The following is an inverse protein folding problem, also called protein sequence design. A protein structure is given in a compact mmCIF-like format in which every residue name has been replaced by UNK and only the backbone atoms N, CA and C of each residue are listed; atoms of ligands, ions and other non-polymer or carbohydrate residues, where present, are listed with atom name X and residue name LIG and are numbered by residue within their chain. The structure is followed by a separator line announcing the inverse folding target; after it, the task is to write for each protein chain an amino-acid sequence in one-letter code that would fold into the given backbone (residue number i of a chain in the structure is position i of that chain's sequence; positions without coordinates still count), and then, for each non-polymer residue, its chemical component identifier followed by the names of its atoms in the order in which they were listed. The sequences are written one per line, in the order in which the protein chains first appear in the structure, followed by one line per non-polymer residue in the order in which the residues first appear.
data_IF_773771989003
#
_entry.id   IF_773771989003
#
_cell.length_a   1.000
_cell.length_b   1.000
_cell.length_c   1.000
_cell.angle_alpha   90.00
_cell.angle_beta   90.00
_cell.angle_gamma   90.00
#
_symmetry.space_group_name_H-M   'P 1'
#
loop_
_entity.id
_entity.type
_entity.pdbx_description
1 polymer ?
#
# COMPACT_ATOMS: atom_id res chain seq x y z
N UNK A 1 42.36 -19.65 -34.84
CA UNK A 1 42.44 -20.35 -33.13
C UNK A 1 41.50 -19.18 -32.77
N UNK A 2 40.42 -18.53 -32.32
CA UNK A 2 40.11 -17.52 -31.82
C UNK A 2 39.71 -18.08 -30.30
N UNK A 3 40.51 -17.73 -29.52
CA UNK A 3 39.98 -17.55 -27.80
C UNK A 3 39.15 -15.94 -27.73
N UNK A 4 38.34 -16.27 -27.69
CA UNK A 4 37.15 -15.01 -26.75
C UNK A 4 37.26 -15.06 -25.56
N UNK A 5 37.66 -14.30 -24.62
CA UNK A 5 38.37 -14.26 -23.04
C UNK A 5 36.68 -13.99 -22.65
N UNK A 6 36.26 -14.97 -21.63
CA UNK A 6 35.03 -14.71 -20.98
C UNK A 6 35.12 -14.03 -19.92
N UNK A 7 34.56 -12.45 -20.09
CA UNK A 7 34.00 -12.02 -19.35
C UNK A 7 33.41 -12.12 -18.04
N UNK A 8 33.66 -12.30 -16.73
CA UNK A 8 32.89 -13.21 -15.87
C UNK A 8 32.25 -11.66 -15.03
N UNK A 9 31.10 -11.92 -14.23
CA UNK A 9 30.46 -10.92 -13.64
C UNK A 9 31.24 -10.26 -12.22
N UNK A 10 32.32 -11.19 -12.33
CA UNK A 10 33.27 -10.86 -10.88
C UNK A 10 34.24 -9.71 -11.11
N UNK A 11 34.48 -9.22 -12.56
CA UNK A 11 35.40 -7.81 -13.01
C UNK A 11 34.66 -6.70 -12.99
N UNK A 12 33.27 -6.66 -12.49
CA UNK A 12 32.86 -5.17 -12.42
C UNK A 12 32.40 -4.73 -10.94
N UNK A 13 32.96 -5.27 -9.85
CA UNK A 13 32.98 -4.81 -8.61
C UNK A 13 34.20 -4.70 -8.29
N UNK A 14 35.72 -3.69 -9.51
CA UNK A 14 36.53 -3.22 -8.97
C UNK A 14 37.32 -1.89 -9.29
N UNK A 15 36.39 -1.02 -9.06
CA UNK A 15 36.70 0.25 -9.39
C UNK A 15 35.60 1.57 -9.05
N UNK A 16 35.60 2.32 -7.85
CA UNK A 16 34.94 3.21 -7.51
C UNK A 16 35.08 3.41 -5.92
N UNK A 17 36.50 3.63 -5.45
CA UNK A 17 36.62 3.95 -3.99
C UNK A 17 36.84 5.82 -4.45
N UNK A 18 35.93 6.75 -4.43
CA UNK A 18 36.38 8.15 -3.72
C UNK A 18 34.92 8.85 -3.76
N UNK A 19 34.67 9.37 -2.84
CA UNK A 19 33.80 10.64 -2.35
C UNK A 19 33.84 10.51 -0.70
N UNK A 20 34.75 10.57 -0.32
CA UNK A 20 34.28 11.57 1.23
C UNK A 20 33.40 12.78 0.92
N UNK A 21 32.37 12.41 0.86
CA UNK A 21 31.12 13.81 1.17
C UNK A 21 30.35 13.47 2.26
N UNK A 22 30.05 15.14 3.21
CA UNK A 22 29.24 14.93 4.20
C UNK A 22 28.00 14.49 4.27
N UNK A 23 27.34 13.29 4.49
CA UNK A 23 25.84 13.39 4.73
C UNK A 23 25.73 13.26 6.24
N UNK A 24 25.39 14.25 7.15
CA UNK A 24 24.88 14.62 8.56
C UNK A 24 23.47 15.20 8.52
N UNK A 25 22.96 14.49 7.28
CA UNK A 25 21.25 14.87 7.03
C UNK A 25 20.98 13.84 8.07
N UNK A 26 20.41 14.12 8.91
CA UNK A 26 19.30 13.35 10.12
C UNK A 26 18.38 12.87 9.35
N UNK A 27 18.54 11.51 9.06
CA UNK A 27 17.40 10.53 8.74
C UNK A 27 16.10 10.80 9.57
N UNK A 28 15.48 12.06 9.33
CA UNK A 28 13.87 12.06 9.03
C UNK A 28 13.51 11.31 8.00
N UNK A 29 13.11 10.23 8.47
CA UNK A 29 11.81 9.56 7.29
C UNK A 29 11.09 10.84 7.33
N UNK A 30 11.06 11.66 6.40
CA UNK A 30 9.97 12.65 5.93
C UNK A 30 9.12 11.76 5.18
N UNK A 31 7.82 11.79 5.92
CA UNK A 31 7.00 10.81 5.66
C UNK A 31 6.19 12.00 4.78
N UNK A 32 6.33 10.87 3.43
CA UNK A 32 5.88 11.75 2.16
C UNK A 32 4.39 11.99 2.60
N UNK A 33 3.88 13.49 2.01
CA UNK A 33 2.69 13.70 2.12
C UNK A 33 1.31 12.59 1.90
N UNK A 34 0.55 12.65 2.82
CA UNK A 34 -0.73 11.75 2.44
C UNK A 34 -1.09 11.54 1.20
N UNK A 35 -1.64 10.37 0.57
CA UNK A 35 -2.39 10.21 -0.93
C UNK A 35 -3.22 10.82 -0.47
N UNK A 36 -3.88 11.34 -1.59
CA UNK A 36 -5.72 11.62 -1.91
C UNK A 36 -6.35 10.78 -1.53
N UNK A 37 -7.74 10.89 -0.99
CA UNK A 37 -8.31 9.51 -0.55
C UNK A 37 -9.17 8.75 -1.86
N UNK A 38 -8.93 7.52 -1.96
CA UNK A 38 -8.44 6.66 -3.00
C UNK A 38 -10.37 7.01 -3.44
N UNK A 39 -10.38 7.06 -5.16
CA UNK A 39 -11.95 7.26 -5.50
C UNK A 39 -12.30 6.08 -6.00
N UNK A 40 -13.65 5.73 -6.03
CA UNK A 40 -14.16 3.98 -6.56
C UNK A 40 -15.69 3.99 -5.87
N UNK A 41 -16.17 2.89 -6.08
CA UNK A 41 -17.36 2.23 -5.11
C UNK A 41 -17.58 2.47 -3.80
N UNK A 42 -16.06 2.39 -2.84
CA UNK A 42 -16.02 1.91 -2.03
C UNK A 42 -14.83 3.73 -1.63
N UNK A 43 -15.01 3.91 -0.39
CA UNK A 43 -14.86 5.11 0.21
C UNK A 43 -13.89 5.04 1.38
N UNK A 44 -13.16 6.02 1.73
CA UNK A 44 -12.51 5.97 2.78
C UNK A 44 -13.68 6.47 4.09
N UNK A 45 -13.78 6.19 4.86
CA UNK A 45 -14.92 6.62 5.48
C UNK A 45 -14.09 7.95 6.72
N UNK A 46 -14.53 8.93 6.89
CA UNK A 46 -13.96 10.30 7.82
C UNK A 46 -13.92 9.48 9.08
N UNK A 47 -12.71 9.85 9.57
CA UNK A 47 -12.13 9.42 11.11
C UNK A 47 -13.54 10.11 11.90
N UNK A 48 -14.11 9.73 12.82
CA UNK A 48 -14.78 9.97 14.34
C UNK A 48 -14.39 11.09 14.89
N UNK A 49 -12.92 10.99 14.92
CA UNK A 49 -12.10 11.78 16.09
C UNK A 49 -10.84 12.07 15.30
N UNK A 50 -10.40 13.55 16.29
CA UNK A 50 -8.83 13.90 15.92
C UNK A 50 -7.45 13.05 16.15
N UNK A 51 -6.47 13.47 15.06
CA UNK A 51 -5.15 11.93 15.11
C UNK A 51 -4.93 11.76 16.84
N UNK A 52 -4.62 13.13 17.54
CA UNK A 52 -4.40 12.75 18.98
C UNK A 52 -5.51 12.58 20.09
N UNK A 53 -6.45 12.46 19.52
CA UNK A 53 -7.80 11.99 20.56
C UNK A 53 -7.40 10.76 21.29
N UNK A 54 -6.50 9.87 21.25
CA UNK A 54 -5.99 8.55 21.83
C UNK A 54 -4.76 8.42 22.52
N UNK A 55 -3.89 9.79 22.55
CA UNK A 55 -2.81 10.15 23.51
C UNK A 55 -3.38 9.85 24.98
N UNK A 56 -2.16 9.69 26.00
CA UNK A 56 -0.92 8.97 25.32
C UNK A 56 -1.10 7.51 24.59
N UNK A 57 -2.41 6.67 24.50
CA UNK A 57 -2.06 5.41 24.47
C UNK A 57 -1.64 5.03 23.26
N UNK A 58 -2.14 5.73 22.40
CA UNK A 58 -1.66 5.22 21.15
C UNK A 58 -1.35 7.15 20.58
N UNK A 59 -0.31 6.92 19.65
CA UNK A 59 0.68 8.39 19.41
C UNK A 59 -0.11 8.71 18.04
N UNK A 60 -0.56 10.20 17.85
CA UNK A 60 -1.25 10.19 16.50
C UNK A 60 -0.66 10.45 15.59
N UNK A 61 0.89 10.37 15.31
CA UNK A 61 1.63 9.23 14.12
C UNK A 61 1.33 8.38 13.60
N UNK A 62 1.15 7.08 14.65
CA UNK A 62 0.68 6.18 14.72
C UNK A 62 -1.27 5.98 13.60
N UNK A 63 -1.91 6.87 14.27
CA UNK A 63 -3.10 7.26 13.94
C UNK A 63 -3.59 7.38 12.53
N UNK A 64 -2.36 8.46 12.38
CA UNK A 64 -2.39 9.10 10.62
C UNK A 64 -2.19 8.23 9.77
N UNK A 65 -0.39 7.46 10.12
CA UNK A 65 0.07 6.67 9.02
C UNK A 65 -1.32 5.43 9.32
N UNK A 66 -2.22 4.78 10.34
CA UNK A 66 -2.71 3.67 10.19
C UNK A 66 -4.68 4.29 9.20
N UNK A 67 -5.13 5.33 9.44
CA UNK A 67 -5.73 6.38 8.74
C UNK A 67 -5.28 6.14 7.08
N UNK A 68 -4.41 7.89 6.86
CA UNK A 68 -4.25 8.06 5.87
C UNK A 68 -3.43 7.04 4.66
N UNK A 69 -2.91 6.01 5.18
CA UNK A 69 -2.07 5.21 4.38
C UNK A 69 -2.94 3.42 4.50
N UNK A 70 -2.83 3.35 5.42
CA UNK A 70 -3.09 1.49 5.16
C UNK A 70 -4.89 1.27 5.03
N UNK A 71 -5.37 2.23 6.04
CA UNK A 71 -7.11 1.75 5.61
C UNK A 71 -7.46 2.43 4.07
N UNK A 72 -6.44 3.61 3.95
CA UNK A 72 -6.52 3.82 2.05
C UNK A 72 -6.04 2.99 1.44
N UNK A 73 -5.07 2.93 1.28
CA UNK A 73 -4.40 1.13 0.49
C UNK A 73 -5.06 0.26 0.19
N UNK A 74 -6.21 -0.21 1.27
CA UNK A 74 -7.13 -1.33 0.94
C UNK A 74 -8.18 -0.71 0.84
N UNK A 75 -8.83 0.25 1.16
CA UNK A 75 -9.93 0.74 0.38
C UNK A 75 -9.87 0.93 -1.36
N UNK A 76 -8.18 1.76 -1.67
CA UNK A 76 -7.94 2.11 -3.35
C UNK A 76 -7.52 0.07 -3.63
N UNK A 77 -7.40 -0.34 -3.30
CA UNK A 77 -6.95 -2.09 -3.66
C UNK A 77 -8.40 -2.66 -3.79
N UNK A 78 -9.32 -2.33 -3.12
CA UNK A 78 -10.97 -2.83 -3.30
C UNK A 78 -11.29 -2.52 -4.32
N UNK A 79 -11.59 -1.11 -4.46
CA UNK A 79 -11.45 -0.54 -5.54
C UNK A 79 -10.87 -1.10 -7.14
N UNK A 80 -10.18 -1.25 -7.03
CA UNK A 80 -8.86 -1.59 -8.14
C UNK A 80 -9.57 -3.17 -8.52
N UNK A 81 -10.02 -3.74 -7.23
CA UNK A 81 -10.16 -5.27 -7.67
C UNK A 81 -11.84 -5.73 -8.36
N UNK A 82 -12.66 -4.14 -8.35
CA UNK A 82 -14.31 -4.48 -8.30
C UNK A 82 -14.44 -3.38 -9.88
N UNK A 83 -12.86 -2.68 -10.01
CA UNK A 83 -13.13 -1.70 -11.38
C UNK A 83 -13.60 -2.59 -12.62
N UNK A 84 -13.31 -3.64 -12.84
CA UNK A 84 -14.04 -4.53 -13.81
C UNK A 84 -15.24 -5.29 -14.14
N UNK A 85 -15.94 -5.13 -12.35
CA UNK A 85 -16.59 -6.35 -12.08
C UNK A 85 -17.89 -4.93 -11.08
N UNK A 86 -18.75 -4.74 -12.67
CA UNK A 86 -19.92 -3.70 -12.44
C UNK A 86 -20.57 -4.09 -11.34
N UNK A 87 -21.15 -5.42 -11.02
CA UNK A 87 -22.30 -5.95 -9.84
C UNK A 87 -21.37 -5.81 -8.91
N UNK A 88 -19.79 -6.45 -8.64
CA UNK A 88 -19.24 -6.36 -7.91
C UNK A 88 -18.99 -4.97 -6.88
N UNK A 89 -18.88 -4.04 -7.81
CA UNK A 89 -18.78 -2.11 -7.83
C UNK A 89 -20.02 -2.38 -7.01
N UNK A 90 -21.23 -2.58 -7.22
CA UNK A 90 -22.32 -2.02 -6.59
C UNK A 90 -22.68 -2.99 -5.46
N UNK A 91 -22.41 -4.06 -5.19
CA UNK A 91 -22.80 -5.11 -3.98
C UNK A 91 -21.82 -4.62 -2.64
N UNK A 92 -23.05 -4.32 -0.96
CA UNK A 92 -22.71 -3.70 -0.44
C UNK A 92 -21.30 -4.31 0.02
N UNK A 93 -20.08 -4.39 0.71
CA UNK A 93 -18.77 -4.75 1.40
C UNK A 93 -19.16 -5.95 2.11
N UNK A 94 -20.48 -5.65 3.03
CA UNK A 94 -20.64 -7.30 3.69
C UNK A 94 -21.08 -8.09 3.39
N UNK A 95 -21.52 -7.99 1.77
CA UNK A 95 -22.09 -8.74 1.28
C UNK A 95 -21.20 -9.77 0.36
N UNK A 96 -20.00 -9.16 -0.13
CA UNK A 96 -19.43 -9.29 -0.89
C UNK A 96 -18.27 -10.08 0.05
N UNK A 97 -18.48 -9.99 1.37
CA UNK A 97 -17.25 -10.47 1.93
C UNK A 97 -18.28 -12.00 2.75
N UNK A 98 -19.35 -11.63 3.37
CA UNK A 98 -20.41 -12.64 3.18
C UNK A 98 -20.25 -14.27 2.59
N UNK A 99 -20.32 -13.53 1.10
CA UNK A 99 -19.86 -15.26 0.51
C UNK A 99 -18.96 -14.92 -0.75
N UNK A 100 -17.53 -14.70 -0.41
CA UNK A 100 -16.91 -14.66 -1.31
C UNK A 100 -16.46 -16.06 -2.38
N UNK A 101 -17.63 -16.80 -2.19
CA UNK A 101 -17.95 -17.98 -3.19
C UNK A 101 -18.29 -17.57 -4.89
N UNK A 102 -18.73 -16.27 -3.98
CA UNK A 102 -19.82 -15.23 -5.29
C UNK A 102 -18.95 -14.73 -6.04
N UNK A 103 -17.93 -14.13 -5.64
CA UNK A 103 -16.62 -13.70 -6.40
C UNK A 103 -16.06 -14.00 -7.19
N UNK A 104 -15.96 -13.87 -8.54
CA UNK A 104 -15.22 -14.52 -9.67
C UNK A 104 -13.77 -14.92 -9.08
N UNK A 105 -12.99 -15.81 -9.46
CA UNK A 105 -12.12 -16.42 -8.76
C UNK A 105 -10.55 -15.44 -9.36
N UNK A 106 -10.61 -14.78 -10.53
CA UNK A 106 -9.67 -13.81 -10.51
C UNK A 106 -9.68 -12.78 -9.79
N UNK A 107 -11.04 -12.61 -9.15
CA UNK A 107 -10.77 -10.98 -8.20
C UNK A 107 -10.66 -11.78 -6.57
N UNK A 108 -11.55 -12.80 -6.38
CA UNK A 108 -11.82 -13.23 -4.98
C UNK A 108 -10.09 -13.01 -3.89
N UNK A 109 -9.16 -13.32 -3.99
CA UNK A 109 -8.34 -13.15 -3.31
C UNK A 109 -7.76 -11.30 -3.02
N UNK A 110 -8.04 -10.65 -4.05
CA UNK A 110 -7.98 -9.15 -4.08
C UNK A 110 -9.39 -8.71 -3.13
N UNK A 111 -10.65 -9.18 -3.15
CA UNK A 111 -11.38 -8.67 -2.80
C UNK A 111 -11.31 -8.85 -1.35
N UNK A 112 -11.09 -10.52 -0.76
CA UNK A 112 -11.15 -10.48 0.22
C UNK A 112 -9.73 -9.98 1.18
N UNK A 113 -8.62 -10.08 0.66
CA UNK A 113 -7.29 -9.03 1.39
C UNK A 113 -8.30 -7.57 1.62
N UNK A 114 -8.52 -6.89 0.02
CA UNK A 114 -8.51 -5.63 0.54
C UNK A 114 -9.81 -4.84 1.50
N UNK A 115 -10.72 -6.16 0.34
CA UNK A 115 -12.35 -5.79 1.57
C UNK A 115 -12.30 -6.22 2.82
N UNK A 116 -11.58 -6.92 2.87
CA UNK A 116 -11.08 -7.55 4.54
C UNK A 116 -10.90 -6.47 5.45
N UNK A 117 -9.69 -5.84 4.96
CA UNK A 117 -8.66 -4.94 5.56
C UNK A 117 -9.43 -3.34 5.53
N UNK A 118 -10.57 -3.41 4.73
CA UNK A 118 -11.40 -1.70 4.55
C UNK A 118 -12.63 -2.30 5.93
N UNK A 119 -13.06 -3.42 5.97
CA UNK A 119 -13.84 -3.82 7.02
C UNK A 119 -13.22 -3.47 8.14
N UNK A 120 -12.38 -3.95 8.52
CA UNK A 120 -11.19 -4.26 9.70
C UNK A 120 -11.05 -2.50 10.40
#
# INVERSE_FOLDING_TARGET
MHHLASLSRRSLLGFGATAVGLALAPKVWAQAAAPAAPAGPFSLPKRAYEAAALEPNIDATTMDIHYNRHHAAYVAGLNAAVKDHGVLAQTPLQQLLGDLGKVPEGARVAVRNAGGGHAN
#
